data_IF_594778172174
#
_entry.id   IF_594778172174
#
_cell.length_a   1.000
_cell.length_b   1.000
_cell.length_c   1.000
_cell.angle_alpha   90.00
_cell.angle_beta   90.00
_cell.angle_gamma   90.00
#
_symmetry.space_group_name_H-M   'P 1'
#
loop_
_entity.id
_entity.type
_entity.pdbx_description
1 polymer ?
#
# COMPACT_ATOMS: atom_id res chain seq x y z
N UNK A 1 7.07 -11.37 -21.96
CA UNK A 1 7.68 -11.68 -20.88
C UNK A 1 7.25 -10.04 -20.26
N UNK A 2 5.88 -10.26 -19.82
CA UNK A 2 5.97 -8.71 -19.23
C UNK A 2 7.18 -8.52 -18.01
N UNK A 3 7.62 -7.04 -18.52
CA UNK A 3 8.65 -6.73 -17.35
C UNK A 3 7.54 -6.46 -16.32
N UNK A 4 7.81 -6.55 -15.05
CA UNK A 4 7.33 -6.26 -14.27
C UNK A 4 7.61 -5.17 -13.62
N UNK A 5 6.98 -4.42 -14.20
CA UNK A 5 6.28 -2.84 -13.43
C UNK A 5 6.11 -3.11 -11.68
N UNK A 6 6.75 -3.13 -11.33
CA UNK A 6 6.48 -2.90 -9.62
C UNK A 6 5.77 -1.46 -9.24
N UNK A 7 4.75 -1.14 -8.62
CA UNK A 7 4.18 -0.62 -8.28
C UNK A 7 4.74 0.30 -7.26
N UNK A 8 6.09 -0.18 -7.06
CA UNK A 8 7.21 0.35 -5.92
C UNK A 8 7.79 1.51 -7.16
N UNK A 9 8.60 0.94 -8.33
CA UNK A 9 9.20 1.55 -9.71
C UNK A 9 8.24 2.82 -10.02
N UNK A 10 7.19 2.45 -10.53
CA UNK A 10 6.08 3.47 -11.25
C UNK A 10 5.23 4.60 -10.04
N UNK A 11 5.17 4.38 -8.52
CA UNK A 11 4.34 5.30 -8.02
C UNK A 11 5.20 6.79 -7.89
N UNK A 12 6.25 7.46 -8.31
CA UNK A 12 6.41 8.73 -8.62
C UNK A 12 6.04 9.01 -10.39
N UNK A 13 6.00 8.23 -11.15
CA UNK A 13 5.38 8.19 -12.31
C UNK A 13 3.95 8.20 -12.43
N UNK A 14 3.23 7.92 -11.48
CA UNK A 14 2.33 8.00 -11.17
C UNK A 14 0.71 8.43 -10.18
N UNK A 15 1.90 8.59 -9.35
CA UNK A 15 1.47 9.55 -7.93
C UNK A 15 2.15 10.94 -7.72
N UNK A 16 3.24 11.16 -8.54
CA UNK A 16 4.43 12.14 -8.49
C UNK A 16 5.54 12.39 -7.04
N UNK A 17 6.81 13.18 -7.51
CA UNK A 17 7.50 13.20 -6.63
C UNK A 17 6.79 13.39 -5.14
N UNK A 18 6.57 12.89 -3.96
CA UNK A 18 6.11 12.64 -2.69
C UNK A 18 4.95 11.89 -2.41
N UNK A 19 4.84 10.85 -3.45
CA UNK A 19 3.82 9.78 -2.90
C UNK A 19 3.98 8.99 -1.88
N UNK A 20 3.15 8.22 -1.04
CA UNK A 20 3.15 7.72 -0.02
C UNK A 20 2.65 6.44 -0.03
N UNK A 21 2.93 5.42 0.82
CA UNK A 21 2.71 4.00 0.35
C UNK A 21 1.61 3.89 1.20
N UNK A 22 0.37 3.47 0.98
CA UNK A 22 -0.38 3.04 2.01
C UNK A 22 -0.57 1.54 2.68
N UNK A 23 -0.53 0.62 3.15
CA UNK A 23 -1.21 -0.41 3.99
C UNK A 23 -1.85 -0.45 5.21
N UNK A 24 -2.42 -1.73 4.79
CA UNK A 24 -3.01 -2.15 6.64
C UNK A 24 -2.27 -2.39 7.55
N UNK A 25 -2.57 -2.39 9.09
CA UNK A 25 -1.41 -2.77 10.02
C UNK A 25 -2.08 -4.78 10.22
N UNK A 26 -2.13 -5.29 9.13
CA UNK A 26 -1.80 -6.41 9.28
C UNK A 26 -0.69 -7.35 9.59
N UNK A 27 -0.15 -7.82 10.43
CA UNK A 27 0.77 -8.36 11.02
C UNK A 27 1.70 -9.10 9.98
N UNK A 28 1.61 -9.31 8.84
CA UNK A 28 2.33 -9.57 7.54
C UNK A 28 3.13 -8.15 6.65
N UNK A 29 2.24 -7.10 6.92
CA UNK A 29 2.60 -5.86 6.57
C UNK A 29 3.82 -5.36 7.57
N UNK A 30 3.56 -5.43 9.14
CA UNK A 30 4.63 -5.24 9.99
C UNK A 30 5.46 -5.99 10.41
N UNK A 31 5.81 -7.21 9.17
CA UNK A 31 6.97 -8.24 9.96
C UNK A 31 8.21 -7.39 9.43
N UNK A 32 9.10 -8.06 10.14
CA UNK A 32 10.67 -7.16 9.80
C UNK A 32 11.27 -7.76 8.65
N UNK A 33 10.95 -8.39 7.73
CA UNK A 33 11.12 -8.74 6.26
C UNK A 33 10.41 -7.43 5.38
N UNK A 34 9.32 -7.71 5.67
CA UNK A 34 8.33 -6.48 5.02
C UNK A 34 8.84 -5.01 5.12
N UNK A 35 9.13 -4.74 6.35
CA UNK A 35 10.00 -3.14 7.05
C UNK A 35 11.48 -3.22 6.61
N UNK A 36 12.06 -4.12 6.66
CA UNK A 36 13.35 -3.87 6.12
C UNK A 36 13.48 -3.99 4.44
N UNK A 37 12.22 -4.29 3.82
CA UNK A 37 12.23 -4.46 2.20
C UNK A 37 11.92 -3.08 1.68
N UNK A 38 10.54 -2.01 2.51
CA UNK A 38 10.46 -1.37 2.27
C UNK A 38 11.23 0.38 3.01
N UNK A 39 12.04 0.16 3.63
CA UNK A 39 13.57 0.98 3.76
C UNK A 39 14.26 0.44 3.02
N UNK A 40 15.01 -0.33 2.83
CA UNK A 40 15.70 -0.82 1.60
C UNK A 40 15.49 -0.28 0.29
N UNK A 41 14.31 -0.11 0.21
CA UNK A 41 13.76 0.79 -0.91
C UNK A 41 13.48 2.14 -1.06
N UNK A 42 13.38 2.71 0.12
CA UNK A 42 13.30 4.16 0.39
C UNK A 42 11.58 4.41 0.12
N UNK A 43 10.82 3.55 0.62
CA UNK A 43 9.34 3.95 0.32
C UNK A 43 8.99 4.45 1.72
N UNK A 44 8.70 5.75 1.61
CA UNK A 44 7.57 6.21 2.46
C UNK A 44 6.25 5.38 3.09
N UNK A 45 6.51 4.78 4.12
CA UNK A 45 4.65 4.67 4.38
C UNK A 45 4.04 5.42 5.19
N UNK A 46 2.76 5.60 4.94
CA UNK A 46 1.74 6.15 5.52
C UNK A 46 1.78 5.67 6.96
N UNK A 47 1.96 6.51 8.28
CA UNK A 47 1.27 6.01 9.30
C UNK A 47 -0.20 5.79 9.49
N UNK A 48 -0.86 4.36 9.71
CA UNK A 48 -1.59 4.17 9.99
C UNK A 48 -1.97 3.76 11.19
N UNK A 49 -3.75 4.51 12.01
CA UNK A 49 -3.74 3.82 13.57
C UNK A 49 -4.47 2.59 12.94
N UNK A 50 -4.15 1.85 13.95
CA UNK A 50 -4.09 0.68 14.57
C UNK A 50 -5.87 0.26 14.88
N UNK A 51 -6.82 -0.17 13.98
CA UNK A 51 -7.56 -0.78 14.24
C UNK A 51 -9.23 -0.16 13.57
N UNK A 52 -8.32 0.84 12.52
CA UNK A 52 -8.95 2.22 11.72
C UNK A 52 -9.78 1.38 10.72
N UNK A 53 -11.18 1.34 10.31
CA UNK A 53 -11.74 0.54 9.30
C UNK A 53 -11.88 1.52 8.11
N UNK A 54 -11.60 3.05 8.51
CA UNK A 54 -12.38 4.29 7.81
C UNK A 54 -11.06 4.61 6.81
N UNK A 55 -10.10 4.79 6.73
CA UNK A 55 -9.29 5.46 5.91
C UNK A 55 -9.11 4.61 4.43
N UNK A 56 -8.91 3.43 4.68
CA UNK A 56 -8.41 2.39 3.20
C UNK A 56 -8.96 2.63 2.36
N UNK A 57 -8.50 2.95 1.09
CA UNK A 57 -9.60 2.99 -0.19
C UNK A 57 -9.68 2.02 -0.77
N UNK A 58 -9.17 0.69 -0.45
CA UNK A 58 -9.16 -0.80 -0.54
C UNK A 58 -10.08 -1.06 -0.18
N UNK A 59 -10.54 -0.68 0.97
CA UNK A 59 -11.78 -1.83 2.16
C UNK A 59 -12.65 -1.10 1.13
N UNK A 60 -13.54 -0.13 1.08
CA UNK A 60 -14.61 0.56 0.47
C UNK A 60 -14.62 0.20 -1.36
N UNK A 61 -13.50 0.38 -2.06
CA UNK A 61 -13.59 -0.18 -3.17
C UNK A 61 -14.12 -1.73 -3.31
N UNK A 62 -13.34 -2.63 -2.19
CA UNK A 62 -14.16 -3.77 -2.18
C UNK A 62 -15.81 -4.05 -1.53
N UNK A 63 -16.01 -3.52 -1.33
CA UNK A 63 -16.91 -2.90 -0.37
C UNK A 63 -18.39 -2.81 -1.35
N UNK A 64 -18.04 -1.91 -2.13
CA UNK A 64 -18.18 -1.26 -3.60
C UNK A 64 -18.28 -2.74 -4.87
N UNK A 65 -17.31 -3.15 -4.47
CA UNK A 65 -17.63 -4.10 -5.49
C UNK A 65 -18.67 -5.82 -5.13
N UNK A 66 -18.74 -5.96 -3.61
CA UNK A 66 -19.60 -7.09 -3.12
C UNK A 66 -21.06 -6.33 -3.26
N UNK A 67 -21.08 -5.38 -3.06
CA UNK A 67 -22.27 -4.80 -3.39
C UNK A 67 -23.11 -4.92 -4.32
N UNK A 68 -21.96 -5.28 -5.68
CA UNK A 68 -22.49 -4.96 -7.07
C UNK A 68 -22.88 -6.73 -7.58
N UNK A 69 -22.29 -7.76 -6.83
CA UNK A 69 -22.65 -9.03 -7.46
C UNK A 69 -23.44 -9.69 -6.44
#
# INVERSE_FOLDING_TARGET
>A
MLQRASLITEGSHLCGNGWVFQQDNATVHNGRRTRDFLQENNITVLDHPASSPDPNPTENLWGWMARKV
#
